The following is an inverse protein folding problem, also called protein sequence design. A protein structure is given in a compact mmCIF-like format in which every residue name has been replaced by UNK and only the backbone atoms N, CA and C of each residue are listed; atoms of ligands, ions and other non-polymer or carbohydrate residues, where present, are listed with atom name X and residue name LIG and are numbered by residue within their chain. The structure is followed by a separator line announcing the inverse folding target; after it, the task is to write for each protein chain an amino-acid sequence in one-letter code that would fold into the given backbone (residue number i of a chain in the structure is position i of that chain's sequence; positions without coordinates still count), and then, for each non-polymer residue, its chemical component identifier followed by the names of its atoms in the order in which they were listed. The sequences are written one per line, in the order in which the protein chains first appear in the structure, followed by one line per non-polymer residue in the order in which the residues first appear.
data_IF_589416677622
#
_entry.id   IF_589416677622
#
_cell.length_a   1.000
_cell.length_b   1.000
_cell.length_c   1.000
_cell.angle_alpha   90.00
_cell.angle_beta   90.00
_cell.angle_gamma   90.00
#
_symmetry.space_group_name_H-M   'P 1'
#
loop_
_entity.id
_entity.type
_entity.pdbx_description
1 polymer ?
#
# COMPACT_ATOMS: atom_id res chain seq x y z
N UNK A 1 -9.09 -15.55 0.33
CA UNK A 1 -8.44 -15.61 1.86
C UNK A 1 -7.16 -14.95 0.82
N UNK A 2 -6.58 -13.71 1.23
CA UNK A 2 -5.46 -13.19 0.94
C UNK A 2 -4.17 -13.90 1.23
N UNK A 3 -3.22 -14.71 0.28
CA UNK A 3 -2.17 -14.77 0.95
C UNK A 3 -0.83 -14.00 0.31
N UNK A 4 0.41 -14.25 1.44
CA UNK A 4 1.96 -13.49 0.89
C UNK A 4 1.86 -13.83 -0.52
N UNK A 5 1.60 -15.19 -1.01
CA UNK A 5 1.59 -15.41 -2.69
C UNK A 5 1.23 -14.91 -3.59
N UNK A 6 0.20 -14.67 -3.20
CA UNK A 6 -1.33 -13.78 -3.95
C UNK A 6 -0.28 -12.47 -3.94
N UNK A 7 -0.04 -11.37 -2.80
CA UNK A 7 0.91 -10.17 -2.83
C UNK A 7 1.82 -10.71 -3.59
N UNK A 8 2.67 -11.51 -4.25
CA UNK A 8 4.15 -11.83 -4.70
C UNK A 8 3.68 -11.57 -6.20
N UNK A 9 2.52 -12.45 -6.50
CA UNK A 9 2.07 -12.10 -7.71
C UNK A 9 2.05 -11.16 -8.48
N UNK A 10 0.59 -10.26 -7.20
CA UNK A 10 0.41 -8.55 -7.61
C UNK A 10 1.45 -8.00 -8.01
N UNK A 11 2.59 -8.15 -6.55
CA UNK A 11 3.28 -7.14 -6.72
C UNK A 11 4.93 -7.77 -6.75
N UNK A 12 5.27 -8.08 -8.27
CA UNK A 12 6.08 -9.27 -8.18
C UNK A 12 7.78 -8.24 -7.84
N UNK A 13 7.63 -6.69 -8.08
CA UNK A 13 8.97 -6.72 -7.25
C UNK A 13 9.05 -6.41 -5.90
N UNK A 14 8.11 -6.96 -4.90
CA UNK A 14 8.75 -7.28 -3.61
C UNK A 14 8.74 -8.68 -3.36
N UNK A 15 8.82 -9.39 -4.57
CA UNK A 15 9.30 -10.70 -4.40
C UNK A 15 10.85 -11.10 -3.83
N UNK A 16 11.83 -10.15 -3.86
CA UNK A 16 13.02 -9.98 -2.96
C UNK A 16 13.10 -9.87 -1.43
N UNK A 17 11.53 -9.60 -1.11
CA UNK A 17 11.43 -9.70 0.47
C UNK A 17 10.84 -10.95 1.22
N UNK A 18 10.93 -11.39 2.22
CA UNK A 18 10.87 -12.59 2.63
C UNK A 18 9.05 -12.96 3.00
N UNK A 19 8.27 -13.84 2.26
CA UNK A 19 7.36 -14.65 2.71
C UNK A 19 7.27 -13.85 4.24
N UNK A 20 7.09 -14.70 5.11
CA UNK A 20 7.21 -13.95 6.47
C UNK A 20 7.23 -12.80 7.09
N UNK A 21 7.98 -11.73 6.52
CA UNK A 21 8.01 -10.19 6.23
C UNK A 21 6.96 -9.55 6.14
N UNK A 22 6.47 -10.34 4.42
CA UNK A 22 5.22 -9.81 4.09
C UNK A 22 3.82 -10.10 4.56
N UNK A 23 3.78 -11.56 5.53
CA UNK A 23 2.61 -12.06 6.19
C UNK A 23 2.39 -10.68 7.60
N UNK A 24 3.67 -10.58 8.40
CA UNK A 24 3.46 -9.38 8.97
C UNK A 24 2.94 -8.46 8.46
N UNK A 25 3.16 -7.87 7.71
CA UNK A 25 2.91 -6.42 7.27
C UNK A 25 1.52 -6.41 6.74
N UNK A 26 1.04 -8.14 6.33
CA UNK A 26 -0.64 -7.94 5.67
C UNK A 26 -1.27 -7.69 7.08
N UNK A 27 -0.94 -8.82 8.20
CA UNK A 27 -1.53 -8.75 9.46
C UNK A 27 -2.11 -7.51 10.01
N UNK A 28 -0.98 -6.79 10.08
CA UNK A 28 -1.09 -5.25 10.51
C UNK A 28 -1.82 -4.28 9.66
N UNK A 29 -1.44 -4.63 8.36
CA UNK A 29 -2.67 -3.82 7.76
C UNK A 29 -4.26 -4.43 7.07
N UNK A 30 -4.50 -5.91 7.77
CA UNK A 30 -5.65 -5.99 8.18
C UNK A 30 -6.17 -5.39 9.16
N UNK A 31 -5.36 -5.27 10.68
CA UNK A 31 -5.63 -4.70 11.56
C UNK A 31 -6.63 -3.43 11.56
N UNK A 32 -5.85 -2.61 10.44
CA UNK A 32 -5.65 -1.08 10.14
C UNK A 32 -7.05 -0.68 9.71
N UNK A 33 -7.77 -1.94 8.60
CA UNK A 33 -8.92 -1.80 7.68
C UNK A 33 -9.76 -2.38 7.91
N UNK A 34 -10.69 -1.81 8.40
CA UNK A 34 -11.94 -2.39 8.67
C UNK A 34 -12.69 -3.29 7.96
N UNK A 35 -13.31 -4.49 7.72
CA UNK A 35 -13.46 -5.26 6.52
C UNK A 35 -15.13 -4.70 6.39
N UNK A 36 -15.53 -4.54 7.42
CA UNK A 36 -17.64 -3.89 7.25
C UNK A 36 -17.26 -2.87 6.51
N UNK A 37 -16.22 -1.57 6.82
CA UNK A 37 -16.11 -0.32 6.12
C UNK A 37 -16.03 -0.41 4.71
N UNK A 38 -15.05 -1.75 4.32
CA UNK A 38 -14.21 -1.26 2.90
C UNK A 38 -15.39 -2.29 2.27
N UNK A 39 -15.59 -3.52 2.58
CA UNK A 39 -16.38 -4.39 1.66
C UNK A 39 -16.10 -5.17 0.49
N UNK A 40 -15.89 -5.13 -0.59
CA UNK A 40 -15.40 -5.20 -1.91
C UNK A 40 -14.19 -4.89 -1.92
N UNK A 41 -13.78 -3.85 -1.26
CA UNK A 41 -12.70 -3.30 -1.94
C UNK A 41 -11.75 -3.76 -0.61
N UNK A 42 -11.92 -4.26 0.52
CA UNK A 42 -11.10 -4.84 1.44
C UNK A 42 -9.91 -5.40 0.88
N UNK A 43 -9.56 -6.16 0.06
CA UNK A 43 -9.08 -6.86 -0.69
C UNK A 43 -7.88 -6.16 -1.17
N UNK A 44 -7.93 -5.25 -1.99
CA UNK A 44 -7.35 -4.09 -2.28
C UNK A 44 -6.46 -3.31 -1.36
N UNK A 45 -7.45 -2.70 -0.46
CA UNK A 45 -6.72 -2.06 0.68
C UNK A 45 -6.07 -2.82 1.33
N UNK A 46 -6.14 -3.88 1.97
CA UNK A 46 -5.05 -4.38 2.55
C UNK A 46 -3.85 -5.14 1.78
N UNK A 47 -3.94 -5.22 0.42
CA UNK A 47 -2.83 -5.36 -0.51
C UNK A 47 -1.90 -3.79 -0.67
N UNK A 48 -2.67 -2.83 -1.22
CA UNK A 48 -1.99 -1.65 -1.30
C UNK A 48 -1.51 -1.24 0.24
N UNK A 49 -2.24 -0.92 1.06
CA UNK A 49 -1.19 -0.93 2.16
C UNK A 49 -0.23 -1.46 2.45
N UNK A 50 -0.37 -2.76 2.66
CA UNK A 50 0.75 -3.77 2.81
C UNK A 50 2.03 -3.26 1.97
N UNK A 51 1.80 -3.48 0.68
CA UNK A 51 2.57 -2.71 -0.09
C UNK A 51 3.55 -1.05 0.54
N UNK A 52 2.56 -0.37 0.62
CA UNK A 52 3.07 0.95 0.79
C UNK A 52 4.14 0.88 2.91
N UNK A 53 3.57 0.05 3.33
CA UNK A 53 4.06 -0.29 4.82
C UNK A 53 5.45 -0.96 3.89
N UNK A 54 5.74 -1.94 3.84
CA UNK A 54 6.84 -2.65 2.90
C UNK A 54 7.70 -1.98 2.40
N UNK A 55 7.41 -0.85 1.53
CA UNK A 55 8.09 0.06 0.96
C UNK A 55 8.80 1.27 1.78
N UNK A 56 8.09 1.65 2.74
CA UNK A 56 8.21 2.52 4.07
C UNK A 56 9.69 1.78 4.69
N UNK A 57 9.29 0.44 5.02
CA UNK A 57 10.55 -0.32 5.50
C UNK A 57 11.50 -0.21 5.00
N UNK A 58 11.40 -0.19 4.08
CA UNK A 58 12.64 -0.52 3.15
C UNK A 58 13.47 0.57 2.51
N UNK A 59 12.77 2.29 3.07
CA UNK A 59 13.22 3.03 2.68
C UNK A 59 13.84 3.73 4.41
N UNK A 60 13.24 3.63 5.38
CA UNK A 60 13.77 3.67 6.53
C UNK A 60 15.34 2.95 7.14
N UNK A 61 14.75 1.47 6.52
CA UNK A 61 15.51 0.52 7.01
C UNK A 61 17.34 0.98 6.20
N UNK A 62 17.98 2.31 6.12
CA UNK A 62 19.45 2.57 5.91
C UNK A 62 20.28 1.72 6.91
N UNK A 63 20.26 0.43 7.45
CA UNK A 63 21.20 -0.45 8.20
C UNK A 63 21.18 -1.52 8.31
N UNK A 64 21.32 -2.22 7.12
CA UNK A 64 22.34 -3.25 7.27
C UNK A 64 21.83 -4.37 5.99
N UNK A 65 22.79 -4.74 4.73
CA UNK A 65 23.09 -4.82 4.11
C UNK A 65 22.06 -5.10 2.61
N UNK A 66 22.44 -4.67 1.51
CA UNK A 66 21.78 -5.01 0.29
C UNK A 66 20.97 -3.75 0.15
N UNK A 67 21.35 -2.94 -0.54
CA UNK A 67 20.83 -2.01 -1.18
C UNK A 67 19.69 -2.55 -2.58
N UNK A 68 18.58 -2.89 -2.18
CA UNK A 68 17.44 -2.67 -3.15
C UNK A 68 16.78 -1.52 -3.35
N UNK A 69 17.95 0.00 -3.51
CA UNK A 69 17.44 1.05 -4.30
C UNK A 69 17.83 0.33 -5.49
N UNK A 70 16.86 -0.36 -6.02
CA UNK A 70 16.33 -0.48 -7.04
C UNK A 70 15.30 0.31 -7.41
N UNK A 71 15.75 1.19 -8.60
CA UNK A 71 14.42 1.80 -8.79
C UNK A 71 13.50 1.11 -9.33
N UNK A 72 12.08 0.95 -8.05
CA UNK A 72 10.76 1.01 -8.35
C UNK A 72 10.33 1.75 -9.62
N UNK A 73 10.95 0.95 -10.88
CA UNK A 73 10.69 1.68 -12.21
C UNK A 73 9.88 3.07 -12.22
N UNK A 74 10.34 4.34 -12.90
CA UNK A 74 9.90 5.31 -13.49
C UNK A 74 8.36 4.96 -13.59
N UNK A 75 7.99 5.14 -12.29
CA UNK A 75 6.11 5.52 -12.28
C UNK A 75 6.04 7.04 -12.05
N UNK A 76 6.64 8.21 -12.91
CA UNK A 76 6.01 9.39 -12.85
C UNK A 76 4.91 9.40 -12.92
N UNK A 77 3.42 9.07 -12.10
CA UNK A 77 2.54 9.77 -12.53
C UNK A 77 1.95 11.03 -11.96
N UNK A 78 2.39 11.98 -13.08
CA UNK A 78 2.40 13.36 -13.16
C UNK A 78 0.48 13.21 -12.50
N UNK A 79 0.48 13.53 -11.13
CA UNK A 79 -1.31 13.67 -10.60
C UNK A 79 -0.66 14.93 -9.40
N UNK A 80 -0.50 16.28 -10.06
CA UNK A 80 -0.71 17.48 -9.11
C UNK A 80 -0.22 17.16 -7.60
N UNK A 81 0.97 17.33 -7.73
CA UNK A 81 1.47 18.15 -6.57
C UNK A 81 0.47 18.61 -5.60
N UNK A 82 0.10 17.27 -4.91
CA UNK A 82 -0.43 17.10 -3.39
C UNK A 82 1.06 17.77 -2.42
N UNK A 83 1.19 18.64 -1.94
CA UNK A 83 2.18 18.68 -1.68
C UNK A 83 2.47 17.90 -0.15
N UNK A 84 3.60 16.96 -0.19
CA UNK A 84 4.26 15.66 0.43
C UNK A 84 4.11 15.84 2.16
N UNK A 85 4.01 16.99 2.50
CA UNK A 85 3.93 17.41 3.64
C UNK A 85 2.79 17.12 4.42
N UNK A 86 1.98 17.46 4.36
CA UNK A 86 0.57 16.85 4.86
C UNK A 86 0.00 15.53 4.71
N UNK A 87 0.39 14.99 3.66
CA UNK A 87 -0.27 13.42 3.58
C UNK A 87 0.54 12.65 3.09
N UNK A 88 0.85 11.36 4.32
CA UNK A 88 1.80 10.31 4.56
C UNK A 88 1.88 9.36 3.66
N UNK A 89 0.41 9.17 3.26
CA UNK A 89 0.44 8.30 2.38
C UNK A 89 0.93 8.52 0.76
N UNK A 90 1.14 10.21 0.62
CA UNK A 90 1.66 10.43 -1.08
C UNK A 90 3.55 10.12 -1.09
N UNK A 91 3.99 9.37 0.26
CA UNK A 91 5.22 8.71 0.17
C UNK A 91 5.72 7.87 -0.85
N UNK A 92 4.44 7.14 -1.34
CA UNK A 92 4.52 6.14 -2.38
C UNK A 92 3.33 5.66 -3.38
N UNK A 93 3.84 5.48 -4.92
CA UNK A 93 2.23 5.23 -5.91
C UNK A 93 1.10 4.19 -4.96
N UNK A 94 1.78 3.20 -4.25
CA UNK A 94 0.74 2.40 -3.35
C UNK A 94 -0.02 3.08 -2.09
N UNK A 95 0.55 3.93 -1.83
CA UNK A 95 -0.11 4.45 -0.07
C UNK A 95 -0.83 5.82 -1.39
N UNK A 96 -0.53 5.95 -2.30
CA UNK A 96 -1.61 7.18 -3.07
C UNK A 96 -2.66 6.04 -3.27
N UNK A 97 -2.96 4.48 -3.78
CA UNK A 97 -3.63 4.46 -4.37
C UNK A 97 -4.69 3.73 -2.88
N UNK A 98 -3.87 3.33 -2.21
CA UNK A 98 -4.85 3.23 -0.98
C UNK A 98 -5.67 4.46 -0.51
N UNK A 99 -4.89 5.85 -0.49
CA UNK A 99 -5.67 6.89 -0.28
C UNK A 99 -6.47 7.25 -1.20
N UNK A 100 -7.01 6.72 -2.68
CA UNK A 100 -7.81 6.63 -3.87
C UNK A 100 -9.11 5.76 -2.95
N UNK A 101 -8.59 4.23 -2.78
CA UNK A 101 -9.87 3.14 -2.41
C UNK A 101 -10.30 4.16 -1.06
N UNK A 102 -9.66 4.37 -0.25
CA UNK A 102 -10.10 5.02 0.89
C UNK A 102 -10.97 6.24 0.36
N UNK A 103 -10.64 7.30 -0.27
CA UNK A 103 -12.18 7.77 -0.94
C UNK A 103 -12.67 7.48 -1.56
N UNK A 104 -12.82 6.34 -2.22
CA UNK A 104 -14.26 5.92 -2.80
C UNK A 104 -14.85 5.19 -1.76
N UNK A 105 -14.56 4.64 -0.82
CA UNK A 105 -14.92 4.23 0.50
C UNK A 105 -15.63 5.12 1.09
N UNK A 106 -14.91 6.67 1.57
CA UNK A 106 -15.49 7.44 2.51
C UNK A 106 -16.63 8.30 1.65
N UNK A 107 -16.86 8.48 0.48
CA UNK A 107 -17.90 8.69 -0.32
C UNK A 107 -19.17 7.87 0.17
N UNK A 108 -19.76 8.81 0.65
CA UNK A 108 -21.22 7.51 0.31
C UNK A 108 -21.86 7.86 -0.96
N UNK A 109 -22.15 6.80 -1.46
CA UNK A 109 -23.13 6.83 -2.89
C UNK A 109 -24.46 7.36 -2.08
N UNK A 110 -24.51 8.77 -2.11
CA UNK A 110 -26.43 9.33 -1.59
C UNK A 110 -26.23 10.06 -0.58
N UNK A 111 -26.03 11.83 -0.95
CA UNK A 111 -27.08 12.37 -0.26
C UNK A 111 -27.06 13.41 -1.28
N UNK A 112 -28.36 12.74 -1.93
CA UNK A 112 -29.26 13.22 -2.98
C UNK A 112 -30.28 13.75 -2.54
N UNK A 113 -30.53 14.89 -1.99
CA UNK A 113 -31.64 16.37 -1.87
C UNK A 113 -32.76 15.81 -2.05
#
# INVERSE_FOLDING_TARGET
MITPEHFMLRFPEFKSTDLPTVGFFMEEAKVQISEKAWGKLYVHGVLYLTAHLLFLSLQKGGITGQVLSKKAGELQVNYAQLTSADNPFAQSSYGLEYQRLKRLIAKPIGLTR
#
